data_IF_613805445563
#
_entry.id   IF_613805445563
#
_cell.length_a   1.000
_cell.length_b   1.000
_cell.length_c   1.000
_cell.angle_alpha   90.00
_cell.angle_beta   90.00
_cell.angle_gamma   90.00
#
_symmetry.space_group_name_H-M   'P 1'
#
loop_
_entity.id
_entity.type
_entity.pdbx_description
1 polymer ?
#
# COMPACT_ATOMS: atom_id res chain seq x y z
N UNK A 1 -30.85 65.34 7.95
CA UNK A 1 -32.34 65.46 7.83
C UNK A 1 -33.34 64.00 7.99
N UNK A 2 -34.36 63.90 8.44
CA UNK A 2 -35.07 62.50 8.69
C UNK A 2 -36.05 62.67 7.32
N UNK A 3 -36.52 61.67 6.49
CA UNK A 3 -36.98 61.24 5.42
C UNK A 3 -38.17 60.81 5.29
N UNK A 4 -39.65 60.99 5.56
CA UNK A 4 -40.49 60.84 5.28
C UNK A 4 -41.10 60.06 4.20
N UNK A 5 -41.39 59.12 3.58
CA UNK A 5 -41.73 58.66 2.49
C UNK A 5 -43.49 58.64 2.78
N UNK A 6 -44.02 59.08 1.31
CA UNK A 6 -45.24 58.80 1.31
C UNK A 6 -45.60 57.45 1.14
N UNK A 7 -47.02 57.03 2.23
CA UNK A 7 -47.19 55.98 1.54
C UNK A 7 -48.08 56.12 0.68
N UNK A 8 -47.77 55.28 -0.72
CA UNK A 8 -48.88 55.31 -1.79
C UNK A 8 -50.43 54.78 -1.33
N UNK A 9 -51.02 55.15 -1.18
CA UNK A 9 -52.14 54.64 -0.47
C UNK A 9 -53.09 54.46 -1.66
N UNK A 10 -53.55 54.60 -2.81
CA UNK A 10 -54.21 54.14 -4.12
C UNK A 10 -53.40 54.08 -5.59
N UNK A 11 -53.58 53.34 -6.30
CA UNK A 11 -53.33 53.66 -7.82
C UNK A 11 -54.76 53.03 -8.54
N UNK A 12 -55.79 54.16 -8.33
CA UNK A 12 -56.28 54.12 -9.83
C UNK A 12 -57.00 54.95 -10.56
N UNK A 13 -55.83 55.22 -11.32
CA UNK A 13 -56.42 56.10 -12.17
C UNK A 13 -57.98 56.23 -12.53
N UNK A 14 -58.28 57.41 -13.19
CA UNK A 14 -59.37 57.86 -13.50
C UNK A 14 -60.05 57.05 -14.53
N UNK A 15 -59.19 56.56 -15.40
CA UNK A 15 -59.41 55.78 -16.59
C UNK A 15 -60.13 54.40 -16.26
N UNK A 16 -59.73 54.14 -15.37
CA UNK A 16 -59.34 52.42 -14.35
C UNK A 16 -60.96 52.54 -13.91
N UNK A 17 -61.50 53.59 -13.25
CA UNK A 17 -62.66 53.76 -12.40
C UNK A 17 -64.11 53.66 -13.64
N UNK A 18 -63.74 54.73 -14.74
CA UNK A 18 -64.76 54.90 -15.27
C UNK A 18 -65.33 53.50 -16.59
N UNK A 19 -64.16 52.71 -16.29
CA UNK A 19 -63.91 51.27 -17.61
C UNK A 19 -64.71 50.48 -16.32
N UNK A 20 -64.48 50.27 -14.97
CA UNK A 20 -64.78 49.47 -13.78
C UNK A 20 -66.57 49.91 -13.76
N UNK A 21 -66.66 50.99 -13.44
CA UNK A 21 -68.18 51.71 -13.43
C UNK A 21 -69.18 50.53 -14.75
N UNK A 22 -68.85 50.89 -16.06
CA UNK A 22 -68.94 50.61 -17.18
C UNK A 22 -69.37 48.95 -17.30
N UNK A 23 -68.35 48.78 -16.52
CA UNK A 23 -69.01 47.23 -16.55
C UNK A 23 -69.44 46.51 -15.48
N UNK A 24 -69.32 47.25 -14.27
CA UNK A 24 -70.39 47.22 -12.72
C UNK A 24 -71.64 47.27 -13.42
N UNK A 25 -72.24 48.29 -14.22
CA UNK A 25 -73.39 49.14 -14.52
C UNK A 25 -74.20 47.96 -16.07
N UNK A 26 -73.41 47.59 -16.41
CA UNK A 26 -73.84 46.01 -17.53
C UNK A 26 -73.46 44.76 -16.86
N UNK A 27 -73.30 44.71 -15.58
CA UNK A 27 -73.79 43.32 -15.19
C UNK A 27 -72.33 42.74 -15.46
N UNK A 28 -71.07 43.34 -15.31
CA UNK A 28 -69.93 42.57 -15.59
C UNK A 28 -68.84 42.78 -14.27
N UNK A 29 -68.38 41.36 -13.87
CA UNK A 29 -67.58 41.82 -12.44
C UNK A 29 -66.28 42.53 -12.93
N UNK A 30 -66.01 43.61 -12.67
CA UNK A 30 -64.79 44.12 -13.27
C UNK A 30 -63.43 43.27 -13.02
N UNK A 31 -62.20 43.95 -13.81
CA UNK A 31 -61.06 42.82 -14.40
C UNK A 31 -60.23 42.64 -12.81
N UNK A 32 -60.82 41.58 -12.00
CA UNK A 32 -59.99 41.45 -10.99
C UNK A 32 -59.08 39.85 -11.59
N UNK A 33 -58.32 40.02 -12.28
CA UNK A 33 -57.84 38.67 -12.97
C UNK A 33 -56.70 38.77 -13.80
N UNK A 34 -55.98 39.59 -14.14
CA UNK A 34 -54.90 39.68 -15.41
C UNK A 34 -54.01 40.89 -15.57
N UNK A 35 -52.98 40.24 -14.57
CA UNK A 35 -51.70 40.30 -14.74
C UNK A 35 -51.09 38.75 -14.30
N UNK A 36 -51.40 37.71 -15.42
CA UNK A 36 -50.10 36.78 -15.63
C UNK A 36 -48.73 37.60 -16.14
N UNK A 37 -47.77 37.01 -15.17
CA UNK A 37 -46.61 37.39 -15.03
C UNK A 37 -45.68 37.01 -16.02
N UNK A 38 -45.80 36.74 -17.56
CA UNK A 38 -44.91 36.41 -18.57
C UNK A 38 -43.63 36.29 -18.23
N UNK A 39 -43.19 35.05 -17.43
CA UNK A 39 -41.79 35.09 -17.10
C UNK A 39 -41.60 33.89 -17.72
N UNK A 40 -42.16 32.86 -18.64
CA UNK A 40 -41.62 31.57 -18.58
C UNK A 40 -40.32 30.94 -19.49
N UNK A 41 -40.27 31.83 -20.26
CA UNK A 41 -38.79 31.91 -21.09
C UNK A 41 -37.29 31.91 -19.99
N UNK A 42 -37.31 33.15 -19.32
CA UNK A 42 -36.04 33.36 -18.86
C UNK A 42 -36.17 32.44 -17.39
N UNK A 43 -37.28 31.64 -16.64
CA UNK A 43 -36.94 30.38 -15.80
C UNK A 43 -36.28 29.13 -16.67
N UNK A 44 -37.07 29.38 -17.86
CA UNK A 44 -36.99 27.59 -18.84
C UNK A 44 -35.57 27.58 -18.60
N UNK A 45 -34.45 28.69 -19.18
CA UNK A 45 -33.60 29.09 -19.33
C UNK A 45 -32.81 29.00 -18.44
N UNK A 46 -32.87 29.55 -16.91
CA UNK A 46 -32.28 29.73 -15.99
C UNK A 46 -32.36 28.49 -15.32
N UNK A 47 -33.54 27.16 -14.88
CA UNK A 47 -33.64 25.86 -14.56
C UNK A 47 -32.50 25.15 -15.46
N UNK A 48 -32.61 25.29 -17.15
CA UNK A 48 -31.95 24.19 -17.69
C UNK A 48 -30.44 25.22 -17.20
N UNK A 49 -29.48 26.36 -17.18
CA UNK A 49 -28.72 26.06 -16.88
C UNK A 49 -28.24 26.08 -15.38
N UNK A 50 -28.91 25.68 -14.59
CA UNK A 50 -28.99 25.30 -13.09
C UNK A 50 -28.58 23.46 -13.38
N UNK A 51 -29.74 23.08 -14.15
CA UNK A 51 -29.69 21.42 -14.58
C UNK A 51 -28.02 21.30 -15.07
N UNK A 52 -27.45 21.67 -15.90
CA UNK A 52 -26.65 21.69 -16.65
C UNK A 52 -25.37 21.85 -15.55
N UNK A 53 -25.12 22.92 -14.59
CA UNK A 53 -24.25 23.03 -13.86
C UNK A 53 -24.11 21.98 -12.81
N UNK A 54 -25.33 21.62 -12.23
CA UNK A 54 -25.55 20.47 -11.38
C UNK A 54 -25.03 19.07 -12.05
N UNK A 55 -25.38 18.95 -13.34
CA UNK A 55 -24.97 17.66 -14.12
C UNK A 55 -23.42 17.47 -14.24
N UNK A 56 -23.07 18.49 -14.84
CA UNK A 56 -21.34 18.99 -14.88
C UNK A 56 -20.41 18.72 -13.06
N UNK A 57 -21.40 19.35 -12.26
CA UNK A 57 -20.74 18.79 -10.77
C UNK A 57 -20.90 17.51 -10.64
N UNK A 58 -21.74 16.65 -10.46
CA UNK A 58 -22.26 15.31 -10.34
C UNK A 58 -21.36 14.56 -11.43
N UNK A 59 -20.55 15.07 -13.04
CA UNK A 59 -19.94 14.34 -13.28
C UNK A 59 -18.49 14.07 -12.92
N UNK A 60 -17.77 15.44 -12.14
CA UNK A 60 -16.97 15.72 -11.91
C UNK A 60 -16.72 15.25 -10.50
N UNK A 61 -17.83 15.11 -9.48
CA UNK A 61 -17.69 13.71 -8.34
C UNK A 61 -17.23 12.21 -8.76
N UNK A 62 -18.27 11.89 -9.71
CA UNK A 62 -18.23 10.98 -10.03
C UNK A 62 -16.80 10.14 -10.96
N UNK A 63 -15.98 11.30 -11.64
CA UNK A 63 -14.51 11.66 -12.11
C UNK A 63 -13.86 11.21 -10.98
N UNK A 64 -13.87 12.10 -9.58
CA UNK A 64 -12.52 11.61 -8.40
C UNK A 64 -12.77 10.29 -8.04
N UNK A 65 -14.48 10.19 -7.42
CA UNK A 65 -14.35 8.69 -6.76
C UNK A 65 -14.06 7.75 -7.44
N UNK A 66 -14.25 8.03 -8.91
CA UNK A 66 -13.91 6.96 -9.95
C UNK A 66 -12.38 6.84 -9.58
N UNK A 67 -11.39 8.03 -10.29
CA UNK A 67 -10.31 8.14 -9.46
C UNK A 67 -9.53 7.70 -8.02
N UNK A 68 -10.21 7.96 -7.07
CA UNK A 68 -10.01 7.18 -5.77
C UNK A 68 -9.94 6.01 -5.60
N UNK A 69 -11.48 5.19 -6.26
CA UNK A 69 -11.34 3.60 -5.99
C UNK A 69 -10.22 3.16 -6.86
N UNK A 70 -9.74 3.29 -8.41
CA UNK A 70 -8.79 3.33 -9.37
C UNK A 70 -7.38 2.97 -8.21
N UNK A 71 -6.93 4.33 -7.64
CA UNK A 71 -5.84 4.33 -6.82
C UNK A 71 -5.89 3.72 -5.66
N UNK A 72 -7.04 3.31 -4.80
CA UNK A 72 -7.26 2.26 -3.80
C UNK A 72 -7.06 1.04 -4.41
N UNK A 73 -7.73 0.36 -5.43
CA UNK A 73 -7.68 -0.69 -6.16
C UNK A 73 -6.07 -0.97 -6.81
N UNK A 74 -4.96 -0.19 -7.03
CA UNK A 74 -4.10 -0.19 -7.06
C UNK A 74 -2.64 -0.24 -6.28
N UNK A 75 -3.20 0.23 -4.96
CA UNK A 75 -2.61 0.20 -3.47
C UNK A 75 -2.61 -1.17 -3.07
N UNK A 76 -3.70 -1.64 -3.24
CA UNK A 76 -4.33 -3.25 -2.58
C UNK A 76 -3.56 -3.56 -3.52
N UNK A 77 -3.15 -3.82 -4.93
CA UNK A 77 -2.68 -4.64 -5.36
C UNK A 77 -1.23 -4.81 -5.28
N UNK A 78 -0.74 -3.56 -5.17
CA UNK A 78 0.91 -3.18 -5.08
C UNK A 78 1.71 -3.71 -3.64
N UNK A 79 0.48 -3.85 -2.78
CA UNK A 79 0.95 -4.18 -1.18
C UNK A 79 0.79 -6.02 -1.54
N UNK A 80 -0.47 -6.49 -2.38
CA UNK A 80 -0.70 -7.95 -2.31
C UNK A 80 0.37 -8.83 -3.29
N UNK A 81 1.25 -8.31 -4.36
CA UNK A 81 2.27 -8.16 -5.06
C UNK A 81 3.72 -8.48 -4.17
N UNK A 82 3.95 -7.25 -3.40
CA UNK A 82 4.78 -7.12 -2.31
C UNK A 82 5.44 -8.22 -1.36
N UNK A 83 3.76 -8.84 -1.11
CA UNK A 83 3.46 -9.98 0.03
C UNK A 83 4.16 -11.21 -0.54
N UNK A 84 3.24 -11.37 -1.76
CA UNK A 84 3.51 -12.55 -2.07
C UNK A 84 5.00 -12.28 -3.09
N UNK A 85 5.58 -11.50 -3.00
CA UNK A 85 7.48 -11.60 -3.83
C UNK A 85 7.99 -11.57 -2.02
N UNK A 86 8.04 -11.45 -0.81
CA UNK A 86 8.05 -11.36 0.07
C UNK A 86 8.44 -12.92 0.65
N UNK A 87 6.89 -13.63 0.69
CA UNK A 87 6.41 -14.59 0.96
C UNK A 87 7.31 -15.86 -0.25
N UNK A 88 7.07 -15.80 -1.43
CA UNK A 88 8.60 -16.37 -1.89
C UNK A 88 9.82 -16.41 -1.46
N UNK A 89 10.23 -15.33 -1.53
CA UNK A 89 11.79 -15.16 -1.09
C UNK A 89 11.84 -15.85 0.47
N UNK A 90 10.55 -16.23 1.03
CA UNK A 90 10.94 -16.33 2.20
C UNK A 90 10.84 -18.21 1.76
N UNK A 91 9.80 -18.62 1.32
CA UNK A 91 10.55 -20.10 1.20
C UNK A 91 10.92 -20.59 0.02
N UNK A 92 11.39 -19.88 -1.22
CA UNK A 92 13.14 -20.23 -1.62
C UNK A 92 14.04 -20.53 -0.42
N UNK A 93 14.05 -19.33 0.47
CA UNK A 93 15.08 -19.51 1.17
C UNK A 93 15.23 -20.50 2.19
N UNK A 94 13.85 -21.92 2.69
CA UNK A 94 13.61 -22.48 3.07
C UNK A 94 14.02 -23.70 2.39
N UNK A 95 13.40 -23.51 1.53
CA UNK A 95 14.19 -24.94 0.19
C UNK A 95 15.40 -25.21 0.18
N UNK A 96 16.60 -24.17 0.19
CA UNK A 96 17.62 -24.15 0.03
C UNK A 96 18.50 -24.28 1.66
N UNK A 97 17.83 -23.68 2.38
CA UNK A 97 18.14 -24.13 4.03
C UNK A 97 18.04 -25.94 4.19
N UNK A 98 16.37 -26.39 3.52
CA UNK A 98 16.07 -28.01 3.76
C UNK A 98 17.79 -28.65 3.08
N UNK A 99 18.32 -28.05 1.92
CA UNK A 99 18.89 -28.94 0.86
C UNK A 99 20.65 -29.02 1.22
N UNK A 100 20.82 -27.44 1.88
CA UNK A 100 21.99 -27.25 2.38
C UNK A 100 22.20 -28.25 3.70
N UNK A 101 20.93 -28.23 4.56
CA UNK A 101 21.18 -28.76 5.60
C UNK A 101 21.29 -30.79 5.67
N UNK A 102 20.74 -31.00 4.40
CA UNK A 102 20.67 -32.41 4.19
C UNK A 102 21.70 -33.13 3.67
N UNK A 103 22.98 -31.56 2.82
CA UNK A 103 23.82 -32.13 2.09
C UNK A 103 24.90 -32.09 3.30
N UNK A 104 24.59 -31.21 4.23
CA UNK A 104 25.74 -31.11 5.23
C UNK A 104 25.81 -32.45 6.23
N UNK A 105 24.41 -32.71 6.95
CA UNK A 105 24.32 -34.16 7.37
C UNK A 105 24.63 -35.26 6.85
N UNK A 106 24.13 -35.96 5.37
CA UNK A 106 25.08 -36.34 4.60
C UNK A 106 26.53 -36.42 4.69
N UNK A 107 27.33 -34.86 4.46
CA UNK A 107 28.53 -34.93 4.94
C UNK A 107 29.37 -35.72 5.93
N UNK A 108 28.17 -35.09 7.19
CA UNK A 108 28.93 -35.00 8.48
C UNK A 108 29.01 -36.67 9.05
N UNK A 109 27.79 -37.41 8.49
CA UNK A 109 27.95 -39.02 8.81
C UNK A 109 29.03 -39.16 8.20
N UNK A 110 29.92 -39.01 7.00
CA UNK A 110 30.27 -39.43 6.03
C UNK A 110 32.09 -39.40 6.91
N UNK A 111 32.39 -38.06 7.44
CA UNK A 111 33.16 -37.54 7.68
C UNK A 111 33.17 -38.22 9.02
N UNK A 112 34.73 -38.53 9.69
CA UNK A 112 34.77 -39.35 10.61
C UNK A 112 35.73 -37.94 11.92
N UNK A 113 36.56 -37.39 11.28
CA UNK A 113 36.56 -36.62 12.05
C UNK A 113 36.72 -35.19 11.27
N UNK A 114 36.32 -33.38 12.02
CA UNK A 114 37.07 -32.38 11.46
C UNK A 114 37.48 -32.24 10.00
N UNK A 115 38.70 -32.67 10.73
CA UNK A 115 39.19 -32.40 9.24
C UNK A 115 38.83 -32.95 7.87
N UNK A 116 38.31 -34.22 7.92
CA UNK A 116 37.44 -35.09 7.10
C UNK A 116 36.47 -34.41 6.54
N UNK A 117 35.84 -33.84 7.64
CA UNK A 117 34.32 -32.69 7.05
C UNK A 117 34.90 -31.51 6.30
N UNK A 118 35.99 -30.48 6.93
CA UNK A 118 36.34 -29.53 6.10
C UNK A 118 37.08 -29.75 4.81
N UNK A 119 37.70 -30.83 4.80
CA UNK A 119 37.97 -31.28 3.44
C UNK A 119 36.78 -31.55 2.02
N UNK A 120 35.82 -32.16 2.37
CA UNK A 120 34.51 -32.46 2.01
C UNK A 120 33.51 -31.18 1.49
N UNK A 121 34.17 -30.41 2.59
CA UNK A 121 33.45 -28.69 2.39
C UNK A 121 34.79 -27.77 1.50
N UNK A 122 35.34 -28.48 1.00
CA UNK A 122 36.94 -27.59 0.11
C UNK A 122 37.75 -27.17 0.76
N UNK A 123 38.49 -27.57 2.10
CA UNK A 123 39.22 -26.85 2.96
C UNK A 123 40.43 -28.24 3.32
N UNK A 124 41.04 -28.36 2.25
CA UNK A 124 42.34 -29.51 2.59
C UNK A 124 43.25 -28.91 3.67
N UNK A 125 43.73 -29.41 4.47
CA UNK A 125 44.79 -29.28 5.48
C UNK A 125 45.61 -30.70 5.27
N UNK A 126 47.09 -29.99 5.43
CA UNK A 126 47.95 -31.25 6.24
C UNK A 126 48.00 -31.89 7.38
N UNK A 127 48.85 -32.76 8.00
CA UNK A 127 48.10 -33.93 8.73
C UNK A 127 48.74 -33.54 10.29
N UNK A 128 49.41 -32.41 10.42
CA UNK A 128 49.77 -31.57 11.95
C UNK A 128 48.50 -31.30 12.56
N UNK A 129 48.67 -31.22 13.91
CA UNK A 129 47.19 -30.40 15.01
C UNK A 129 47.37 -29.10 14.69
N UNK A 130 48.42 -28.17 14.69
CA UNK A 130 48.69 -27.29 14.93
C UNK A 130 47.83 -26.48 13.47
N UNK A 131 47.83 -27.19 12.15
CA UNK A 131 46.72 -26.62 11.31
C UNK A 131 45.70 -26.92 11.62
N UNK A 132 44.76 -27.64 11.81
CA UNK A 132 43.56 -27.96 12.30
C UNK A 132 42.55 -26.97 13.17
N UNK A 133 43.29 -25.70 14.30
CA UNK A 133 43.49 -24.77 14.86
C UNK A 133 43.43 -23.67 13.52
N UNK A 134 44.53 -23.92 12.37
CA UNK A 134 44.44 -22.27 11.48
C UNK A 134 43.27 -22.76 10.50
N UNK A 135 42.67 -24.18 10.55
CA UNK A 135 41.83 -24.52 9.52
C UNK A 135 40.59 -24.32 9.80
N UNK A 136 40.34 -24.06 10.95
CA UNK A 136 38.97 -23.87 11.75
C UNK A 136 38.82 -22.50 11.64
N UNK A 137 40.13 -21.66 11.89
CA UNK A 137 39.85 -20.05 11.69
C UNK A 137 39.46 -19.54 10.15
N UNK A 138 40.34 -20.28 9.07
CA UNK A 138 39.77 -20.32 7.57
C UNK A 138 38.57 -20.50 7.36
N UNK A 139 37.78 -21.18 7.95
CA UNK A 139 36.73 -22.08 7.47
C UNK A 139 35.35 -21.06 7.99
N UNK A 140 35.93 -20.51 9.82
CA UNK A 140 34.92 -19.48 10.18
C UNK A 140 35.21 -18.28 9.47
N UNK A 141 36.24 -17.85 8.99
CA UNK A 141 36.25 -16.97 8.02
C UNK A 141 35.71 -17.01 7.03
N UNK A 142 35.48 -17.98 6.20
CA UNK A 142 35.07 -18.20 4.65
C UNK A 142 33.00 -18.08 4.82
N UNK A 143 32.74 -19.09 5.62
CA UNK A 143 31.49 -19.04 5.92
C UNK A 143 31.26 -18.19 6.75
N UNK A 144 31.46 -17.35 7.27
CA UNK A 144 30.54 -16.61 7.80
C UNK A 144 29.58 -15.63 7.68
N UNK A 145 28.38 -15.45 8.09
CA UNK A 145 27.51 -15.14 7.46
C UNK A 145 27.33 -13.66 6.65
N UNK A 146 28.71 -12.55 7.35
CA UNK A 146 28.90 -11.60 7.38
C UNK A 146 29.45 -11.57 5.80
N UNK A 147 29.90 -12.36 5.42
CA UNK A 147 31.12 -12.33 4.02
C UNK A 147 30.27 -13.27 3.11
N UNK A 148 29.48 -13.65 3.32
CA UNK A 148 27.98 -14.07 1.88
C UNK A 148 27.75 -13.16 1.25
N UNK A 149 27.82 -13.65 -0.19
CA UNK A 149 27.44 -12.52 -1.17
C UNK A 149 25.72 -12.31 -0.53
N UNK A 150 25.20 -10.75 -0.57
CA UNK A 150 23.99 -10.28 -0.49
C UNK A 150 23.11 -10.75 -1.05
N UNK A 151 23.49 -10.98 -2.91
CA UNK A 151 22.64 -10.99 -4.01
C UNK A 151 22.31 -12.59 -4.15
N UNK A 152 23.29 -13.51 -3.24
CA UNK A 152 23.07 -15.09 -3.57
C UNK A 152 22.51 -15.45 -2.63
N UNK A 153 20.87 -15.39 -2.16
CA UNK A 153 20.20 -16.45 -1.45
C UNK A 153 21.20 -17.73 -1.02
N UNK A 154 21.29 -18.43 -1.81
CA UNK A 154 21.75 -19.80 -1.53
C UNK A 154 23.50 -20.04 -1.22
N UNK A 155 24.23 -19.15 -1.60
CA UNK A 155 25.73 -18.90 -0.63
C UNK A 155 25.03 -18.28 0.42
N UNK A 156 24.14 -17.12 1.13
CA UNK A 156 24.12 -16.93 2.73
C UNK A 156 23.34 -18.29 3.27
N UNK A 157 22.72 -19.02 2.55
CA UNK A 157 22.51 -20.43 3.59
C UNK A 157 23.44 -20.81 3.67
N UNK A 158 24.11 -21.39 2.34
CA UNK A 158 25.22 -22.04 2.78
C UNK A 158 26.06 -21.89 3.61
N UNK A 159 26.79 -20.28 3.61
CA UNK A 159 27.56 -19.79 4.43
C UNK A 159 27.16 -20.10 6.44
N UNK A 160 25.73 -19.62 6.27
CA UNK A 160 24.98 -19.83 7.54
C UNK A 160 24.57 -21.24 8.39
N UNK A 161 24.73 -22.44 7.62
CA UNK A 161 24.04 -23.57 7.77
C UNK A 161 25.29 -24.44 8.06
N UNK A 162 26.73 -23.97 6.93
CA UNK A 162 28.20 -24.68 7.09
C UNK A 162 28.72 -23.96 8.39
N UNK A 163 28.28 -23.07 8.99
CA UNK A 163 29.06 -22.21 9.87
C UNK A 163 28.59 -22.96 11.19
N UNK A 164 27.15 -23.10 11.18
CA UNK A 164 26.33 -23.69 12.96
C UNK A 164 27.68 -25.22 12.69
N UNK A 165 27.38 -26.09 11.55
CA UNK A 165 27.93 -27.12 11.68
C UNK A 165 29.51 -27.22 12.30
N UNK A 166 30.28 -26.49 11.63
CA UNK A 166 31.49 -25.76 12.08
C UNK A 166 31.92 -25.84 13.43
N UNK A 167 30.68 -24.49 14.35
CA UNK A 167 30.76 -24.83 15.29
C UNK A 167 30.98 -25.82 16.42
N UNK A 168 29.30 -26.38 15.81
CA UNK A 168 29.32 -27.21 16.63
C UNK A 168 30.31 -28.65 16.57
N UNK A 169 30.70 -29.06 15.58
CA UNK A 169 32.00 -29.99 15.90
C UNK A 169 33.42 -29.59 16.35
N UNK A 170 33.89 -28.36 15.99
CA UNK A 170 34.54 -27.74 16.53
C UNK A 170 34.26 -28.25 18.83
N UNK A 171 33.26 -27.75 18.91
CA UNK A 171 32.76 -27.84 20.58
C UNK A 171 32.96 -29.37 20.77
N UNK A 172 32.43 -29.93 19.81
CA UNK A 172 32.04 -31.67 20.55
C UNK A 172 33.71 -32.42 20.30
N UNK A 173 34.45 -32.13 19.54
CA UNK A 173 35.82 -32.88 19.03
C UNK A 173 36.51 -31.73 19.64
N UNK A 174 36.80 -30.62 20.53
CA UNK A 174 37.76 -30.02 20.95
C UNK A 174 36.98 -29.91 22.11
N UNK A 175 36.61 -30.66 23.13
CA UNK A 175 36.15 -30.28 24.66
C UNK A 175 37.22 -29.11 25.04
N UNK A 176 36.56 -27.92 25.67
CA UNK A 176 37.23 -27.22 26.75
C UNK A 176 37.78 -28.55 28.19
N UNK A 177 39.27 -27.64 28.06
CA UNK A 177 40.10 -28.60 29.15
C UNK A 177 39.29 -28.07 30.53
N UNK A 178 38.84 -28.87 30.95
CA UNK A 178 38.27 -28.63 32.11
C UNK A 178 39.76 -28.66 33.23
N UNK A 179 40.20 -27.10 33.30
CA UNK A 179 41.37 -27.22 34.56
C UNK A 179 40.87 -27.44 35.94
N UNK A 180 40.69 -28.54 36.04
CA UNK A 180 41.01 -29.48 37.24
C UNK A 180 42.19 -29.06 37.98
N UNK A 181 41.96 -28.17 38.59
CA UNK A 181 43.22 -27.70 39.75
C UNK A 181 42.45 -26.67 40.00
N UNK A 182 41.33 -26.85 41.67
CA UNK A 182 42.18 -26.50 42.84
C UNK A 182 41.21 -27.06 43.54
#
# INVERSE_FOLDING_TARGET
MPHKTPAIRYWSSDNIKDRDSFEFENGGFGILNLYEKDNDANDSFENKAKEDKELHHMQKRKQSENELDRRQKRRVEEVRESEKKKEECINLKEQYRIEVRERLTRLERRSFNFRSFLANVGLHIAEADYEIKSAYKKAAKIFHPDRAPKDDLYKQVEAEETFKVIQRMKDEKDPPIIDVSE
#
